data_IF_550817227963
#
_entry.id   IF_550817227963
#
_cell.length_a   1.000
_cell.length_b   1.000
_cell.length_c   1.000
_cell.angle_alpha   90.00
_cell.angle_beta   90.00
_cell.angle_gamma   90.00
#
_symmetry.space_group_name_H-M   'P 1'
#
loop_
_entity.id
_entity.type
_entity.pdbx_description
1 polymer ?
#
# COMPACT_ATOMS: atom_id res chain seq x y z
N UNK A 1 -27.83 -18.74 0.75
CA UNK A 1 -27.21 -17.27 1.42
C UNK A 1 -25.92 -16.57 1.28
N UNK A 2 -25.99 -16.32 -0.13
CA UNK A 2 -24.71 -15.44 -0.45
C UNK A 2 -24.18 -14.47 0.74
N UNK A 3 -23.14 -14.44 1.46
CA UNK A 3 -22.70 -13.11 2.16
C UNK A 3 -22.40 -12.06 0.78
N UNK A 4 -23.20 -11.30 0.21
CA UNK A 4 -22.87 -10.08 -0.31
C UNK A 4 -21.74 -9.79 -0.92
N UNK A 5 -21.40 -10.08 -2.27
CA UNK A 5 -20.02 -9.74 -2.75
C UNK A 5 -19.93 -8.28 -3.32
N UNK A 6 -20.86 -7.72 -2.65
CA UNK A 6 -20.97 -6.07 -3.23
C UNK A 6 -20.04 -4.96 -2.64
N UNK A 7 -19.18 -5.45 -1.61
CA UNK A 7 -18.18 -4.42 -1.12
C UNK A 7 -16.76 -4.37 -1.81
N UNK A 8 -16.83 -3.31 -2.59
CA UNK A 8 -15.88 -2.75 -3.45
C UNK A 8 -14.53 -2.74 -2.35
N UNK A 9 -13.78 -4.01 -3.22
CA UNK A 9 -12.05 -4.04 -2.61
C UNK A 9 -11.14 -2.77 -2.68
N UNK A 10 -11.53 -1.87 -3.40
CA UNK A 10 -11.07 -0.43 -3.73
C UNK A 10 -11.80 0.39 -2.94
N UNK A 11 -12.68 0.34 -2.50
CA UNK A 11 -13.68 1.48 -1.53
C UNK A 11 -12.26 2.24 -1.19
N UNK A 12 -12.16 3.89 -1.58
CA UNK A 12 -11.54 4.64 -0.64
C UNK A 12 -12.19 5.50 0.31
N UNK A 13 -11.07 5.67 1.40
CA UNK A 13 -11.62 6.77 2.36
C UNK A 13 -11.61 8.04 2.39
N UNK A 14 -11.43 9.23 2.98
CA UNK A 14 -11.68 10.60 2.69
C UNK A 14 -10.51 11.07 2.30
N UNK A 15 -8.85 10.53 2.42
CA UNK A 15 -7.65 10.11 2.00
C UNK A 15 -7.28 9.78 0.86
N UNK A 16 -8.56 8.98 -0.47
CA UNK A 16 -8.25 8.16 -0.76
C UNK A 16 -7.78 6.74 -0.55
N UNK A 17 -7.42 6.32 0.66
CA UNK A 17 -6.82 5.27 1.04
C UNK A 17 -7.98 3.89 0.80
N UNK A 18 -7.20 2.87 -0.11
CA UNK A 18 -7.93 1.61 -0.13
C UNK A 18 -7.63 0.83 1.78
N UNK A 19 -8.40 -0.53 1.41
CA UNK A 19 -7.91 -1.51 3.13
C UNK A 19 -6.67 -1.76 2.62
N UNK A 20 -6.16 -1.99 1.13
CA UNK A 20 -4.81 -2.40 1.22
C UNK A 20 -3.82 -1.47 1.80
N UNK A 21 -4.11 -0.50 1.13
CA UNK A 21 -3.09 0.96 1.61
C UNK A 21 -2.80 0.93 3.32
N UNK A 22 -4.48 0.99 3.99
CA UNK A 22 -4.32 0.84 5.58
C UNK A 22 -3.57 -0.47 6.06
N UNK A 23 -4.09 -1.86 5.38
CA UNK A 23 -3.22 -2.61 5.51
C UNK A 23 -1.83 -2.86 5.62
N UNK A 24 -1.48 -2.44 4.67
CA UNK A 24 -0.05 -2.05 4.33
C UNK A 24 0.82 -1.46 5.02
N UNK A 25 0.40 -0.04 5.43
CA UNK A 25 0.71 0.99 6.56
C UNK A 25 0.84 0.08 7.95
N UNK A 26 0.10 -0.83 8.42
CA UNK A 26 -0.18 -1.13 10.04
C UNK A 26 0.72 -2.71 9.56
N UNK A 27 1.44 -3.15 8.30
CA UNK A 27 2.14 -4.15 8.29
C UNK A 27 1.32 -5.86 8.42
N UNK A 28 -0.09 -5.34 8.09
CA UNK A 28 -1.37 -6.44 8.63
C UNK A 28 -0.65 -7.07 7.05
N UNK A 29 -0.26 -8.09 7.29
CA UNK A 29 0.25 -9.40 6.36
C UNK A 29 -0.89 -10.33 5.58
N UNK A 30 -1.30 -11.21 6.90
CA UNK A 30 -3.29 -11.62 6.86
C UNK A 30 -3.61 -10.90 6.01
N UNK A 31 -4.16 -9.90 6.13
CA UNK A 31 -5.17 -9.21 6.05
C UNK A 31 -4.84 -8.42 4.43
N UNK A 32 -3.27 -8.10 3.92
CA UNK A 32 -3.14 -7.85 2.76
C UNK A 32 -3.06 -8.81 1.51
N UNK A 33 -2.87 -10.04 2.43
CA UNK A 33 -2.76 -11.76 1.36
C UNK A 33 -4.49 -11.92 1.10
N UNK A 34 -5.24 -11.80 2.06
CA UNK A 34 -6.86 -12.01 1.65
C UNK A 34 -7.26 -10.62 0.84
N UNK A 35 -7.32 -9.33 0.65
CA UNK A 35 -7.73 -8.05 -0.30
C UNK A 35 -7.12 -8.34 -1.54
N UNK A 36 -5.92 -9.17 -2.01
CA UNK A 36 -5.33 -9.45 -2.90
C UNK A 36 -5.71 -10.91 -3.94
N UNK A 37 -6.09 -11.53 -2.49
CA UNK A 37 -6.99 -12.69 -3.56
C UNK A 37 -9.14 -12.13 -3.80
N UNK A 38 -8.79 -11.03 -3.15
CA UNK A 38 -9.98 -10.76 -3.69
C UNK A 38 -10.20 -9.33 -4.57
N UNK A 39 -8.91 -9.66 -5.08
CA UNK A 39 -9.49 -8.77 -6.53
C UNK A 39 -8.16 -7.42 -5.87
N UNK A 40 -8.07 -7.02 -5.09
CA UNK A 40 -8.05 -5.35 -4.64
C UNK A 40 -6.70 -5.18 -5.54
N UNK A 41 -6.52 -3.47 -5.81
CA UNK A 41 -5.42 -3.30 -7.21
C UNK A 41 -4.45 -3.37 -6.25
N UNK A 42 -3.45 -3.67 -6.41
CA UNK A 42 -2.04 -4.05 -5.84
C UNK A 42 -1.30 -2.67 -6.05
N UNK A 43 -2.07 -2.02 -7.31
CA UNK A 43 -0.76 -0.68 -7.68
C UNK A 43 -1.70 0.78 -6.97
N UNK A 44 -2.46 0.56 -6.15
CA UNK A 44 -3.61 1.48 -5.48
C UNK A 44 -2.78 2.30 -5.23
N UNK A 45 -3.21 4.25 -5.78
CA UNK A 45 -2.41 4.72 -4.83
C UNK A 45 -3.84 5.84 -4.36
N UNK A 46 -3.16 7.01 -3.32
CA UNK A 46 -4.06 7.24 -2.25
C UNK A 46 -3.71 8.66 -3.20
N UNK A 47 -5.03 9.98 -2.32
CA UNK A 47 -4.70 11.25 -2.81
C UNK A 47 -3.43 11.46 -3.17
N UNK A 48 -2.14 11.30 -2.07
CA UNK A 48 -1.05 11.73 -2.08
C UNK A 48 0.00 10.83 -2.99
N UNK A 49 -0.50 10.14 -3.89
CA UNK A 49 0.23 9.31 -4.72
C UNK A 49 1.17 7.91 -3.82
N UNK A 50 0.36 7.65 -2.83
CA UNK A 50 1.09 6.58 -2.24
C UNK A 50 0.43 5.43 -2.15
N UNK A 51 1.26 4.59 -2.90
CA UNK A 51 0.87 3.00 -2.83
C UNK A 51 1.60 2.12 -1.71
N UNK A 52 0.88 0.99 -1.61
CA UNK A 52 1.19 -0.08 -0.47
C UNK A 52 2.79 -0.10 -0.30
N UNK A 53 3.30 -0.35 -1.40
CA UNK A 53 4.95 -0.49 -0.95
C UNK A 53 5.39 0.59 -0.28
N UNK A 54 5.06 2.31 -0.94
CA UNK A 54 5.46 3.64 0.06
C UNK A 54 5.43 3.24 1.45
N UNK A 55 4.33 2.98 1.56
CA UNK A 55 3.82 2.85 3.30
C UNK A 55 4.53 1.98 3.93
N UNK A 56 4.88 0.01 3.31
CA UNK A 56 5.75 -0.39 3.60
C UNK A 56 6.96 -0.63 4.19
N UNK A 57 7.93 0.14 3.06
CA UNK A 57 9.26 1.04 3.27
C UNK A 57 9.06 2.46 4.60
N UNK A 58 8.31 3.29 4.26
CA UNK A 58 8.05 3.70 5.27
C UNK A 58 7.77 3.43 6.95
N UNK A 59 7.51 2.09 7.04
CA UNK A 59 6.62 2.18 8.33
C UNK A 59 7.76 0.72 8.42
N UNK A 60 8.58 0.19 7.93
CA UNK A 60 9.66 -0.68 8.63
C UNK A 60 8.83 -2.28 7.46
N UNK A 61 8.11 -2.45 7.31
CA UNK A 61 7.60 -3.67 6.68
C UNK A 61 8.17 -4.28 5.90
N UNK A 62 9.44 -4.46 6.05
CA UNK A 62 10.54 -5.15 4.81
C UNK A 62 10.15 -6.66 4.40
N UNK A 63 9.54 -7.07 5.39
CA UNK A 63 9.04 -8.63 4.76
C UNK A 63 7.61 -8.46 3.62
N UNK A 64 6.72 -7.65 4.24
CA UNK A 64 5.31 -7.55 3.33
C UNK A 64 5.75 -6.47 2.28
N UNK A 65 6.67 -6.01 2.36
CA UNK A 65 7.46 -4.99 0.80
C UNK A 65 8.38 -6.10 -0.27
N UNK A 66 8.53 -7.06 0.55
CA UNK A 66 9.08 -8.46 -0.46
C UNK A 66 7.70 -9.18 -0.97
N UNK A 67 6.98 -9.22 0.34
CA UNK A 67 5.68 -10.36 -0.92
C UNK A 67 5.03 -9.27 -1.61
N UNK A 68 4.73 -8.13 -1.32
CA UNK A 68 3.90 -7.36 -2.57
C UNK A 68 4.93 -7.64 -4.14
N UNK A 69 6.04 -7.17 -3.52
CA UNK A 69 7.09 -7.38 -4.77
C UNK A 69 6.96 -8.61 -5.38
N UNK A 70 6.91 -9.77 -4.93
CA UNK A 70 6.68 -11.30 -5.74
C UNK A 70 5.55 -11.09 -6.62
N UNK A 71 4.29 -10.17 -5.99
CA UNK A 71 3.15 -10.36 -6.28
C UNK A 71 2.65 -9.04 -7.68
N UNK A 72 4.35 -8.40 -7.82
CA UNK A 72 4.49 -7.66 -9.04
C UNK A 72 3.84 -6.30 -8.63
N UNK A 73 4.38 -6.08 -7.47
CA UNK A 73 4.14 -4.37 -7.34
C UNK A 73 5.06 -3.83 -8.39
N UNK A 74 4.54 -2.69 -8.23
CA UNK A 74 5.37 -1.47 -9.12
C UNK A 74 6.11 -0.87 -8.60
N UNK A 75 7.48 -0.81 -7.93
CA UNK A 75 8.34 0.43 -6.98
C UNK A 75 8.75 1.27 -7.75
N UNK A 76 8.42 2.12 -9.15
CA UNK A 76 8.78 2.36 -9.86
C UNK A 76 7.31 3.74 -9.78
N UNK A 77 6.87 3.61 -8.94
CA UNK A 77 5.19 4.61 -8.75
C UNK A 77 5.72 5.74 -8.24
N UNK A 78 5.63 6.84 -8.62
CA UNK A 78 5.89 8.27 -8.37
C UNK A 78 4.79 8.67 -7.37
N UNK A 79 5.04 9.14 -6.19
CA UNK A 79 3.92 10.23 -4.82
C UNK A 79 3.67 11.29 -5.54
N UNK A 80 3.33 12.18 -4.98
CA UNK A 80 2.77 13.49 -5.20
C UNK A 80 4.10 14.08 -4.86
N UNK A 81 5.13 14.15 -4.46
CA UNK A 81 6.15 14.22 -4.08
C UNK A 81 7.27 14.05 -5.24
N UNK A 82 6.96 13.16 -6.39
CA UNK A 82 8.01 12.67 -7.10
C UNK A 82 8.89 11.87 -6.51
N UNK A 83 8.44 11.20 -5.52
CA UNK A 83 9.10 9.98 -4.63
C UNK A 83 9.00 8.82 -5.09
N UNK A 84 9.90 7.97 -5.67
CA UNK A 84 9.35 6.18 -5.45
C UNK A 84 9.35 5.85 -4.07
N UNK A 85 8.97 4.35 -4.24
CA UNK A 85 8.91 3.95 -2.18
C UNK A 85 10.00 3.66 -1.84
N UNK A 86 11.30 4.03 -2.58
CA UNK A 86 12.60 3.74 -2.48
C UNK A 86 13.36 4.76 -1.86
N UNK A 87 12.76 6.26 -2.52
CA UNK A 87 13.01 7.43 -2.28
C UNK A 87 12.75 8.30 -1.11
N UNK A 88 11.13 7.82 -1.02
CA UNK A 88 10.23 8.07 0.45
C UNK A 88 10.99 7.67 1.95
N UNK A 89 12.01 6.63 1.72
CA UNK A 89 12.53 6.12 3.07
C UNK A 89 13.54 7.00 3.27
N UNK A 90 14.17 7.97 3.06
CA UNK A 90 15.25 8.45 2.95
C UNK A 90 14.95 10.10 3.71
N UNK A 91 13.36 10.74 3.29
CA UNK A 91 12.83 11.99 4.07
C UNK A 91 12.03 11.45 4.99
N UNK A 92 11.69 10.65 5.71
CA UNK A 92 11.62 10.55 6.95
C UNK A 92 12.44 10.09 8.36
N UNK A 93 13.64 9.55 7.47
CA UNK A 93 14.88 9.72 8.40
C UNK A 93 15.51 10.76 8.39
N UNK A 94 15.37 11.88 7.79
CA UNK A 94 16.28 12.96 7.77
C UNK A 94 15.25 14.11 8.14
N UNK A 95 13.81 13.81 8.41
CA UNK A 95 12.61 15.04 9.22
C UNK A 95 12.99 14.14 10.75
N UNK A 96 14.21 13.79 11.25
CA UNK A 96 14.29 13.30 12.77
C UNK A 96 15.47 13.64 13.52
N UNK A 97 16.42 14.62 12.34
CA UNK A 97 17.40 15.31 12.95
C UNK A 97 17.07 16.47 12.86
#
# INVERSE_FOLDING_TARGET
MELDDGADVDARDAAGNTLLLLAARQGHKRAVKLLLRRGATLNAQNRDGNAALHFCHAHGHAELAAYLRSKGADDALLNAQGLTCYEGLTMHELERL
#
